data_IF_710079271806
#
_entry.id   IF_710079271806
#
_cell.length_a   1.000
_cell.length_b   1.000
_cell.length_c   1.000
_cell.angle_alpha   90.00
_cell.angle_beta   90.00
_cell.angle_gamma   90.00
#
_symmetry.space_group_name_H-M   'P 1'
#
loop_
_entity.id
_entity.type
_entity.pdbx_description
1 polymer ?
#
# COMPACT_ATOMS: atom_id res chain seq x y z
N UNK A 1 -10.78 -56.08 -19.33
CA UNK A 1 -11.07 -54.98 -19.07
C UNK A 1 -10.13 -54.33 -19.40
N UNK A 2 -10.76 -52.67 -20.08
CA UNK A 2 -11.22 -52.03 -21.39
C UNK A 2 -9.63 -50.94 -21.60
N UNK A 3 -8.81 -51.54 -22.59
CA UNK A 3 -8.67 -50.10 -23.67
C UNK A 3 -8.31 -49.28 -23.46
N UNK A 4 -6.43 -48.45 -23.56
CA UNK A 4 -6.65 -47.25 -24.51
C UNK A 4 -5.22 -46.70 -24.94
N UNK A 5 -4.66 -47.31 -26.24
CA UNK A 5 -3.42 -46.72 -26.62
C UNK A 5 -3.64 -45.27 -27.07
N UNK A 6 -2.61 -44.27 -26.82
CA UNK A 6 -2.69 -43.08 -27.77
C UNK A 6 -1.03 -42.88 -27.89
N UNK A 7 -1.13 -42.73 -29.66
CA UNK A 7 0.19 -42.67 -30.36
C UNK A 7 1.03 -41.09 -29.59
N UNK A 8 2.54 -41.17 -29.66
CA UNK A 8 3.27 -40.16 -29.88
C UNK A 8 3.32 -39.53 -31.46
N UNK A 9 2.76 -38.60 -31.37
CA UNK A 9 3.47 -37.40 -32.85
C UNK A 9 3.26 -35.68 -32.54
N UNK A 10 4.74 -35.85 -32.26
CA UNK A 10 5.26 -34.57 -32.98
C UNK A 10 4.64 -33.35 -33.51
N UNK A 11 4.53 -32.22 -32.89
CA UNK A 11 4.68 -30.81 -33.40
C UNK A 11 6.10 -30.62 -32.57
N UNK A 12 6.49 -29.68 -34.06
CA UNK A 12 7.78 -28.84 -34.11
C UNK A 12 7.15 -27.69 -33.43
N UNK A 13 7.69 -26.71 -32.08
CA UNK A 13 7.75 -25.47 -31.97
C UNK A 13 8.83 -24.68 -32.25
N UNK A 14 9.12 -23.65 -33.67
CA UNK A 14 10.14 -23.23 -33.94
C UNK A 14 9.96 -22.07 -33.23
N UNK A 15 10.77 -21.43 -31.93
CA UNK A 15 10.47 -20.80 -31.33
C UNK A 15 11.59 -18.96 -31.85
N UNK A 16 10.68 -18.18 -32.59
CA UNK A 16 11.34 -17.09 -33.18
C UNK A 16 11.46 -16.13 -32.03
N UNK A 17 12.80 -15.93 -31.96
CA UNK A 17 13.21 -14.40 -31.47
C UNK A 17 12.89 -13.59 -31.99
N UNK A 18 12.07 -12.66 -31.66
CA UNK A 18 11.54 -11.23 -31.36
C UNK A 18 11.48 -10.63 -30.39
N UNK A 19 12.30 -9.59 -30.09
CA UNK A 19 12.43 -8.46 -29.36
C UNK A 19 11.15 -7.84 -28.26
N UNK A 20 12.64 -7.88 -27.19
CA UNK A 20 11.52 -6.46 -26.10
C UNK A 20 11.31 -5.74 -26.57
N UNK A 21 9.88 -4.97 -25.99
CA UNK A 21 9.28 -4.11 -26.12
C UNK A 21 8.34 -3.83 -24.57
N UNK A 22 8.76 -2.73 -24.02
CA UNK A 22 7.99 -2.51 -22.13
C UNK A 22 6.34 -2.23 -22.45
N UNK A 23 6.12 -3.37 -21.90
CA UNK A 23 4.58 -2.52 -21.26
C UNK A 23 4.34 -3.24 -19.56
N UNK A 24 5.05 -2.57 -18.61
CA UNK A 24 5.30 -2.63 -17.43
C UNK A 24 3.54 -2.13 -16.52
N UNK A 25 2.54 -3.14 -17.91
CA UNK A 25 1.31 -2.70 -17.47
C UNK A 25 1.22 -3.54 -15.86
N UNK A 26 1.42 -2.87 -15.02
CA UNK A 26 0.56 -2.53 -13.53
C UNK A 26 -0.64 -2.94 -13.64
N UNK A 27 -1.36 -3.87 -13.91
CA UNK A 27 -2.08 -4.64 -13.53
C UNK A 27 -1.90 -4.56 -11.78
N UNK A 28 -2.70 -3.67 -11.36
CA UNK A 28 -3.10 -3.54 -9.90
C UNK A 28 -3.94 -4.94 -10.28
N UNK A 29 -3.55 -5.81 -9.60
CA UNK A 29 -4.04 -7.17 -8.96
C UNK A 29 -4.59 -6.53 -7.59
N UNK A 30 -5.83 -6.00 -7.91
CA UNK A 30 -6.97 -6.41 -6.68
C UNK A 30 -6.72 -7.43 -6.27
N UNK A 31 -6.07 -8.51 -5.87
CA UNK A 31 -5.70 -9.44 -6.00
C UNK A 31 -6.56 -9.90 -4.30
N UNK A 32 -7.67 -10.41 -4.25
CA UNK A 32 -8.82 -10.88 -3.32
C UNK A 32 -7.85 -11.44 -2.10
N UNK A 33 -7.20 -10.68 -1.26
CA UNK A 33 -6.86 -11.72 0.15
C UNK A 33 -7.34 -10.78 1.55
N UNK A 34 -8.79 -11.60 1.78
CA UNK A 34 -9.17 -11.95 2.71
C UNK A 34 -8.20 -11.38 4.14
N UNK A 35 -8.70 -10.16 5.19
CA UNK A 35 -8.12 -10.22 6.05
C UNK A 35 -9.10 -8.77 6.92
N UNK A 36 -9.98 -9.23 8.44
CA UNK A 36 -10.79 -8.25 8.22
C UNK A 36 -9.99 -7.17 9.30
N UNK A 37 -8.56 -7.14 8.51
CA UNK A 37 -8.27 -5.98 9.01
C UNK A 37 -8.07 -4.55 8.67
N UNK A 38 -7.67 -2.95 9.40
CA UNK A 38 -8.06 -1.94 8.44
C UNK A 38 -6.86 -1.47 7.16
N UNK A 39 -7.91 -2.08 6.01
CA UNK A 39 -7.01 -1.64 4.89
C UNK A 39 -7.57 -0.56 4.42
N UNK A 40 -6.29 0.19 4.00
CA UNK A 40 -6.49 1.32 3.35
C UNK A 40 -5.55 2.60 3.21
N UNK A 41 -6.02 3.78 2.80
CA UNK A 41 -5.00 5.25 2.79
C UNK A 41 -5.68 5.87 3.76
N UNK A 42 -4.94 6.15 5.01
CA UNK A 42 -5.67 7.25 5.99
C UNK A 42 -4.30 8.42 6.35
N UNK A 43 -5.03 9.00 6.37
CA UNK A 43 -4.23 10.70 6.89
C UNK A 43 -4.36 11.31 8.03
N UNK A 44 -3.45 12.07 8.54
CA UNK A 44 -3.02 13.04 9.83
C UNK A 44 -2.41 14.13 9.22
N UNK A 45 -2.22 15.21 9.99
CA UNK A 45 -1.83 16.63 9.95
C UNK A 45 -0.66 16.71 9.76
N UNK A 46 0.08 15.73 9.19
CA UNK A 46 1.90 15.10 9.34
C UNK A 46 2.27 14.54 7.67
N UNK A 47 1.14 13.18 7.55
CA UNK A 47 1.46 12.66 6.57
C UNK A 47 -0.04 11.66 6.13
N UNK A 48 0.54 10.87 5.20
CA UNK A 48 -0.14 9.49 4.81
C UNK A 48 0.18 7.78 5.63
N UNK A 49 -0.75 7.23 6.28
CA UNK A 49 -0.52 6.02 6.80
C UNK A 49 -1.43 5.30 5.47
N UNK A 50 -0.76 3.96 4.76
CA UNK A 50 -1.38 3.34 4.17
C UNK A 50 -1.27 1.80 4.96
N UNK A 51 -2.11 0.95 4.66
CA UNK A 51 -2.36 -0.27 4.95
C UNK A 51 -2.86 -0.99 4.43
N UNK A 52 -1.77 -2.08 3.78
CA UNK A 52 -2.34 -3.05 2.37
C UNK A 52 -1.96 -4.40 3.04
N UNK A 53 -2.99 -5.19 3.38
CA UNK A 53 -3.09 -6.58 4.10
C UNK A 53 -2.20 -6.19 5.80
N UNK A 54 -0.92 -7.08 5.42
CA UNK A 54 0.01 -7.40 6.35
C UNK A 54 0.79 -5.77 6.62
N UNK A 55 0.95 -5.59 5.31
CA UNK A 55 2.48 -4.21 5.22
C UNK A 55 1.53 -2.78 5.45
N UNK A 56 2.45 -2.16 6.52
CA UNK A 56 2.29 -0.76 6.38
C UNK A 56 3.01 -0.15 6.76
N UNK A 57 3.13 1.18 6.09
CA UNK A 57 3.49 2.03 5.88
C UNK A 57 3.54 3.33 5.85
N UNK A 58 4.10 4.45 6.76
CA UNK A 58 4.19 6.12 6.88
C UNK A 58 4.83 6.98 6.12
N UNK A 59 4.40 7.70 5.39
CA UNK A 59 5.02 8.80 4.39
C UNK A 59 4.14 10.07 4.73
N UNK A 60 5.72 11.04 5.14
CA UNK A 60 5.60 12.54 5.52
C UNK A 60 4.76 13.18 4.38
N UNK A 61 4.30 14.48 4.41
CA UNK A 61 3.90 15.18 3.39
C UNK A 61 5.45 16.71 3.84
N UNK A 62 5.86 17.07 2.46
CA UNK A 62 6.40 17.57 2.01
C UNK A 62 6.17 18.83 1.48
N UNK A 63 6.92 19.67 1.27
CA UNK A 63 7.22 20.63 0.47
C UNK A 63 8.11 20.63 -1.11
N UNK A 64 7.13 20.73 -2.35
CA UNK A 64 8.10 20.26 -3.27
C UNK A 64 8.65 20.94 -3.99
N UNK A 65 9.00 22.59 -3.77
CA UNK A 65 10.16 23.56 -3.86
C UNK A 65 10.59 24.80 -2.44
N UNK A 66 11.08 25.31 -2.39
CA UNK A 66 11.20 26.33 -1.31
C UNK A 66 10.41 28.02 -2.42
N UNK A 67 9.63 28.39 -1.62
CA UNK A 67 9.28 29.63 -1.98
C UNK A 67 7.94 29.59 -2.89
N UNK A 68 7.46 28.66 -3.29
CA UNK A 68 5.74 28.75 -3.39
C UNK A 68 5.44 27.13 -3.78
N UNK A 69 5.46 26.15 -2.41
CA UNK A 69 5.12 25.22 -2.50
C UNK A 69 3.94 24.60 -2.50
N UNK A 70 4.16 23.56 -3.63
CA UNK A 70 2.25 22.52 -2.99
C UNK A 70 3.02 21.94 -2.07
N UNK A 71 1.89 21.12 -1.09
CA UNK A 71 2.32 19.81 -0.25
C UNK A 71 1.97 18.72 -1.46
N UNK A 72 3.14 18.14 -0.91
CA UNK A 72 3.15 16.78 -1.26
C UNK A 72 3.42 15.66 -0.44
N UNK A 73 3.32 14.44 -0.78
CA UNK A 73 3.38 13.44 -0.13
C UNK A 73 5.26 12.67 -0.55
N UNK A 74 5.58 12.61 0.54
CA UNK A 74 7.19 12.39 0.11
C UNK A 74 6.82 10.13 -0.65
N UNK A 75 8.21 10.52 -1.05
CA UNK A 75 8.18 8.93 -1.84
C UNK A 75 8.71 8.16 -1.39
N UNK A 76 9.28 7.96 -0.47
CA UNK A 76 10.19 7.52 0.73
C UNK A 76 9.25 6.95 1.76
N UNK A 77 8.83 5.93 2.14
CA UNK A 77 8.02 5.76 3.73
C UNK A 77 9.14 6.53 4.80
N UNK A 78 8.88 7.34 5.23
CA UNK A 78 9.48 7.69 6.88
C UNK A 78 9.46 6.77 7.62
N UNK A 79 8.73 5.96 7.87
CA UNK A 79 8.65 4.54 8.79
C UNK A 79 8.07 3.52 8.17
N UNK A 80 8.12 2.23 7.88
CA UNK A 80 7.29 1.13 7.72
C UNK A 80 7.20 -0.25 8.41
N UNK A 81 5.99 -0.88 8.50
CA UNK A 81 6.32 -2.05 9.72
C UNK A 81 5.02 -2.92 9.29
N UNK A 82 4.90 -4.16 9.85
CA UNK A 82 3.73 -5.38 9.59
C UNK A 82 2.51 -5.23 10.71
N UNK A 83 1.48 -5.38 10.32
CA UNK A 83 0.00 -5.24 11.26
C UNK A 83 0.13 -6.91 11.51
N UNK A 84 0.41 -6.95 12.53
CA UNK A 84 -0.07 -8.46 13.20
C UNK A 84 -1.00 -9.06 12.98
N UNK A 85 -1.00 -10.78 13.01
CA UNK A 85 -2.08 -11.68 12.49
C UNK A 85 -3.46 -10.99 12.97
N UNK A 86 -3.93 -10.75 14.47
CA UNK A 86 -4.46 -10.59 15.13
C UNK A 86 -5.63 -9.20 14.34
N UNK A 87 -4.49 -8.13 13.63
CA UNK A 87 -5.50 -6.83 12.83
C UNK A 87 -4.58 -5.21 14.09
N UNK A 88 -4.29 -5.98 15.50
CA UNK A 88 -4.21 -5.07 16.69
C UNK A 88 -3.07 -4.27 16.91
N UNK A 89 -2.48 -4.69 16.27
CA UNK A 89 -0.77 -4.57 16.43
C UNK A 89 0.14 -4.04 15.47
N UNK A 90 0.98 -3.10 15.28
CA UNK A 90 2.28 -3.13 13.72
C UNK A 90 3.39 -2.98 14.81
N UNK A 91 4.13 -3.90 14.26
CA UNK A 91 5.63 -4.23 14.08
C UNK A 91 6.44 -3.30 13.33
N UNK A 92 6.76 -2.33 14.23
CA UNK A 92 7.57 -1.15 12.91
C UNK A 92 9.37 -1.79 13.08
N UNK A 93 9.17 -1.55 11.40
CA UNK A 93 10.67 -2.29 11.14
C UNK A 93 11.94 -1.33 11.27
N UNK A 94 11.82 0.04 11.50
CA UNK A 94 12.80 0.91 12.13
C UNK A 94 13.12 0.96 13.69
N UNK A 95 12.61 -0.43 14.19
CA UNK A 95 12.98 -0.33 16.02
C UNK A 95 12.05 0.37 16.88
N UNK A 96 11.33 0.84 16.05
CA UNK A 96 10.24 1.72 16.91
C UNK A 96 9.37 1.02 17.74
N UNK A 97 9.16 -0.65 17.71
CA UNK A 97 9.17 -1.25 18.92
C UNK A 97 7.51 -1.78 18.24
N UNK A 98 6.90 -2.16 18.57
CA UNK A 98 5.42 -2.40 18.42
C UNK A 98 4.06 -1.37 18.74
N UNK A 99 3.48 -0.62 18.12
CA UNK A 99 2.19 0.25 18.15
C UNK A 99 0.99 -0.71 18.08
N UNK A 100 0.16 -0.45 19.40
CA UNK A 100 -1.36 -0.97 19.53
C UNK A 100 -2.21 0.25 18.13
N UNK A 101 -3.10 -0.82 17.64
CA UNK A 101 -4.02 -0.57 16.53
C UNK A 101 -5.31 -0.53 17.17
N UNK A 102 -6.26 0.50 16.80
CA UNK A 102 -7.58 0.36 16.92
C UNK A 102 -8.50 1.13 15.67
N UNK A 103 -9.24 0.38 15.15
CA UNK A 103 -10.06 0.94 14.22
C UNK A 103 -11.35 1.22 14.20
N UNK A 104 -11.87 2.28 13.94
CA UNK A 104 -13.47 2.81 14.04
C UNK A 104 -14.15 1.53 13.45
N UNK A 105 -16.13 1.24 14.32
CA UNK A 105 -16.71 0.38 13.53
C UNK A 105 -16.69 0.79 12.33
N UNK A 106 -16.82 1.67 11.48
CA UNK A 106 -17.37 2.34 10.18
C UNK A 106 -15.91 1.54 9.10
N UNK A 107 -14.42 1.92 9.71
CA UNK A 107 -13.35 1.63 9.03
C UNK A 107 -12.95 2.72 8.91
N UNK A 108 -13.10 4.01 8.94
CA UNK A 108 -12.90 5.28 8.61
C UNK A 108 -12.04 6.41 8.93
N UNK A 109 -11.91 5.64 10.82
CA UNK A 109 -10.33 5.96 10.97
C UNK A 109 -9.70 4.99 11.70
N UNK A 110 -8.42 5.11 11.88
CA UNK A 110 -7.44 3.78 12.59
C UNK A 110 -6.33 4.66 13.70
N UNK A 111 -6.35 4.38 14.39
CA UNK A 111 -5.62 5.01 16.00
C UNK A 111 -4.63 3.66 16.28
N UNK A 112 -3.41 4.68 15.68
CA UNK A 112 -2.12 4.13 16.41
C UNK A 112 -1.09 4.67 17.79
N UNK A 113 -1.06 4.09 18.59
CA UNK A 113 -0.53 4.65 20.07
C UNK A 113 -1.04 5.72 20.63
N UNK A 114 -2.31 6.40 19.97
CA UNK A 114 -3.32 7.44 20.86
C UNK A 114 -3.15 8.99 19.59
N UNK A 115 -2.57 8.09 17.84
CA UNK A 115 -2.47 9.29 17.02
C UNK A 115 -3.43 8.36 16.01
N UNK A 116 -4.83 9.61 15.95
CA UNK A 116 -5.61 8.91 14.93
C UNK A 116 -5.46 9.21 13.53
N UNK A 117 -5.50 8.64 12.68
CA UNK A 117 -5.86 8.59 11.05
C UNK A 117 -7.28 8.72 10.45
N UNK A 118 -7.38 9.40 9.37
CA UNK A 118 -8.87 9.31 8.89
C UNK A 118 -8.42 9.23 7.29
N UNK A 119 -9.69 7.88 6.90
CA UNK A 119 -9.66 7.67 5.53
C UNK A 119 -10.61 9.06 5.38
N UNK A 120 -9.47 9.80 4.30
CA UNK A 120 -10.20 10.83 3.13
C UNK A 120 -9.27 11.51 1.75
N UNK A 121 -9.86 11.83 0.77
CA UNK A 121 -9.40 11.90 0.05
C UNK A 121 -7.94 12.57 0.13
N UNK A 122 -7.12 12.35 -0.96
CA UNK A 122 -5.31 12.52 -0.96
C UNK A 122 -5.50 14.42 -0.82
N UNK A 123 -6.04 14.70 -1.82
CA UNK A 123 -5.90 16.33 -2.59
C UNK A 123 -6.39 17.14 -1.33
N UNK A 124 -7.56 16.30 -0.26
CA UNK A 124 -8.35 17.31 0.88
C UNK A 124 -6.75 17.27 1.94
N UNK A 125 -6.56 15.81 1.95
CA UNK A 125 -5.63 15.83 2.92
C UNK A 125 -4.04 16.95 2.59
N UNK A 126 -3.78 16.74 1.38
CA UNK A 126 -3.01 18.03 0.79
C UNK A 126 -2.83 19.46 0.96
N UNK A 127 -4.44 19.92 0.20
CA UNK A 127 -4.51 20.95 0.87
C UNK A 127 -5.46 21.41 2.27
N UNK A 128 -5.02 20.52 3.02
CA UNK A 128 -4.86 20.89 4.58
C UNK A 128 -3.49 20.98 5.04
N UNK A 129 -2.51 20.93 4.68
CA UNK A 129 -1.19 20.72 4.79
C UNK A 129 -0.45 21.99 4.14
N UNK A 130 -1.73 22.00 3.07
CA UNK A 130 -0.62 23.62 1.90
C UNK A 130 -0.55 24.30 2.71
N UNK A 131 -0.81 24.95 3.71
CA UNK A 131 -0.65 26.30 4.29
C UNK A 131 0.63 26.09 5.24
N UNK A 132 1.43 25.03 5.05
CA UNK A 132 2.40 24.93 6.01
C UNK A 132 4.06 24.94 5.01
N UNK A 133 3.46 25.11 4.02
CA UNK A 133 4.33 25.28 2.98
C UNK A 133 4.49 26.80 2.14
N UNK A 134 3.68 27.54 2.55
CA UNK A 134 4.38 28.67 2.72
C UNK A 134 2.85 29.83 1.95
#
# INVERSE_FOLDING_TARGET
MIIRSVRLRKQRLAIPAAVLLSALACVLAGCSGGSDGPSGEYYDKEGQLVIDGNSVAYYEFGCDKPGKSNAVIDTEATSSGELSTEGDQIIWSDGGGTGKVTASKSGDTVDIDGKQYTKMAKDKALQSYQPMCG
#
